data_IF_232650673892
#
_entry.id   IF_232650673892
#
_cell.length_a   1.000
_cell.length_b   1.000
_cell.length_c   1.000
_cell.angle_alpha   90.00
_cell.angle_beta   90.00
_cell.angle_gamma   90.00
#
_symmetry.space_group_name_H-M   'P 1'
#
loop_
_entity.id
_entity.type
_entity.pdbx_description
1 polymer ?
#
# COMPACT_ATOMS: atom_id res chain seq x y z
N UNK A 1 4.98 35.64 -40.06
CA UNK A 1 4.43 34.32 -39.28
C UNK A 1 4.28 34.12 -37.91
N UNK A 2 3.27 34.99 -37.46
CA UNK A 2 3.08 34.75 -36.15
C UNK A 2 2.87 33.74 -35.54
N UNK A 3 3.32 33.34 -34.50
CA UNK A 3 3.10 32.09 -33.80
C UNK A 3 3.08 32.31 -32.23
N UNK A 4 1.89 33.25 -32.35
CA UNK A 4 1.28 33.25 -30.96
C UNK A 4 0.02 33.41 -31.07
N UNK A 5 -1.25 33.38 -32.18
CA UNK A 5 -2.49 33.59 -31.75
C UNK A 5 -3.29 32.32 -31.26
N UNK A 6 -2.52 31.55 -30.95
CA UNK A 6 -3.27 30.08 -30.53
C UNK A 6 -3.09 29.86 -29.08
N UNK A 7 -2.88 30.55 -27.72
CA UNK A 7 -2.65 29.77 -26.62
C UNK A 7 -3.82 30.63 -26.13
N UNK A 8 -4.92 29.78 -25.81
CA UNK A 8 -6.06 30.04 -25.17
C UNK A 8 -5.33 30.20 -23.88
N UNK A 9 -6.38 31.77 -23.00
CA UNK A 9 -6.13 31.93 -21.16
C UNK A 9 -6.26 30.47 -20.77
N UNK A 10 -7.32 29.57 -20.83
CA UNK A 10 -7.38 28.44 -20.50
C UNK A 10 -6.24 27.83 -20.54
N UNK A 11 -5.46 27.19 -21.50
CA UNK A 11 -4.49 26.34 -21.92
C UNK A 11 -3.20 27.13 -20.73
N UNK A 12 -3.23 28.36 -20.41
CA UNK A 12 -1.91 28.87 -19.49
C UNK A 12 -2.77 28.46 -17.86
N UNK A 13 -3.89 28.22 -17.56
CA UNK A 13 -4.52 28.19 -16.40
C UNK A 13 -4.88 26.52 -15.74
N UNK A 14 -4.37 25.59 -17.17
CA UNK A 14 -4.29 24.09 -16.70
C UNK A 14 -3.02 23.87 -16.91
N UNK A 15 -1.51 24.69 -17.72
CA UNK A 15 -0.17 24.61 -17.82
C UNK A 15 0.49 24.71 -16.58
N UNK A 16 -0.55 26.43 -15.72
CA UNK A 16 -0.06 26.45 -14.39
C UNK A 16 -0.34 25.84 -13.17
N UNK A 17 -1.46 24.61 -12.92
CA UNK A 17 -2.15 23.79 -12.21
C UNK A 17 -0.73 22.63 -12.47
N UNK A 18 -0.44 22.05 -13.40
CA UNK A 18 0.61 21.28 -13.40
C UNK A 18 2.03 21.40 -12.83
N UNK A 19 2.25 22.55 -13.37
CA UNK A 19 3.78 22.94 -13.12
C UNK A 19 3.74 23.09 -11.18
N UNK A 20 2.81 23.81 -10.90
CA UNK A 20 2.56 23.65 -9.46
C UNK A 20 2.64 22.46 -8.92
N UNK A 21 2.01 21.66 -9.09
CA UNK A 21 2.13 20.72 -8.54
C UNK A 21 3.50 19.81 -8.93
N UNK A 22 4.14 19.48 -9.95
CA UNK A 22 5.68 19.12 -9.85
C UNK A 22 6.80 19.88 -8.93
N UNK A 23 6.94 21.01 -8.98
CA UNK A 23 7.24 21.85 -7.91
C UNK A 23 6.72 21.99 -6.67
N UNK A 24 5.60 21.86 -6.02
CA UNK A 24 5.23 22.07 -4.87
C UNK A 24 4.93 20.55 -3.86
N UNK A 25 4.83 19.35 -5.03
CA UNK A 25 4.62 18.15 -4.12
C UNK A 25 6.27 17.64 -4.02
N UNK A 26 7.16 18.16 -4.92
CA UNK A 26 8.23 17.54 -4.63
C UNK A 26 8.93 18.07 -3.62
N UNK A 27 9.25 19.20 -3.12
CA UNK A 27 9.50 19.50 -2.02
C UNK A 27 8.94 18.97 -0.38
N UNK A 28 7.74 19.07 -0.50
CA UNK A 28 6.98 18.12 0.93
C UNK A 28 8.00 16.89 1.00
N UNK A 29 7.93 16.14 0.14
CA UNK A 29 8.66 14.43 0.06
C UNK A 29 9.59 14.70 0.65
N UNK A 30 10.68 15.80 0.25
CA UNK A 30 12.13 15.84 1.13
C UNK A 30 11.92 16.48 2.55
N UNK A 31 11.18 17.09 3.11
CA UNK A 31 10.81 17.60 4.59
C UNK A 31 11.21 15.57 5.56
N UNK A 32 11.49 16.31 6.68
CA UNK A 32 11.53 14.88 7.83
C UNK A 32 9.82 14.29 7.72
N UNK A 33 9.12 15.87 7.82
CA UNK A 33 7.69 15.74 7.67
C UNK A 33 6.66 14.52 6.82
N UNK A 34 7.07 15.32 5.67
CA UNK A 34 5.86 14.83 4.97
C UNK A 34 6.63 13.76 4.52
N UNK A 35 8.12 13.33 4.03
CA UNK A 35 8.66 11.88 4.17
C UNK A 35 8.20 10.51 5.09
N UNK A 36 7.47 11.27 6.56
CA UNK A 36 6.73 10.02 7.22
C UNK A 36 5.38 10.37 6.47
N UNK A 37 4.81 11.73 6.33
CA UNK A 37 3.05 11.31 5.58
C UNK A 37 2.78 10.16 4.57
N UNK A 38 4.48 10.73 3.47
CA UNK A 38 4.18 9.63 2.10
C UNK A 38 4.41 8.13 2.42
N UNK A 39 5.57 7.84 3.51
CA UNK A 39 5.51 6.21 4.13
C UNK A 39 4.40 5.79 4.70
N UNK A 40 3.41 6.93 5.70
CA UNK A 40 2.17 6.32 6.15
C UNK A 40 1.38 6.08 4.87
N UNK A 41 0.81 6.75 3.64
CA UNK A 41 0.36 6.39 2.43
C UNK A 41 0.61 5.40 1.86
N UNK A 42 1.65 5.32 1.54
CA UNK A 42 2.84 4.23 0.95
C UNK A 42 2.27 2.55 1.90
N UNK A 43 2.26 2.76 2.99
CA UNK A 43 1.90 1.79 3.91
C UNK A 43 0.21 1.34 3.36
N UNK A 44 -0.83 2.47 3.32
CA UNK A 44 -1.88 2.27 3.59
C UNK A 44 -2.33 1.34 2.13
N UNK A 45 -1.37 1.93 1.21
CA UNK A 45 -1.54 1.53 -0.20
C UNK A 45 -0.85 -0.18 -0.44
N UNK A 46 0.00 -0.18 0.22
CA UNK A 46 0.46 -1.48 0.67
C UNK A 46 -0.35 -2.42 1.28
N UNK A 47 -1.15 -2.37 2.00
CA UNK A 47 -2.12 -3.21 2.59
C UNK A 47 -3.22 -3.36 2.09
N UNK A 48 -3.82 -2.36 0.88
CA UNK A 48 -4.88 -2.53 -0.01
C UNK A 48 -4.90 -3.05 -0.65
N UNK A 49 -3.11 -3.17 -1.06
CA UNK A 49 -3.07 -3.83 -2.53
C UNK A 49 -2.99 -5.28 -2.41
N UNK A 50 -2.48 -5.57 -0.96
CA UNK A 50 -2.23 -7.17 -0.64
C UNK A 50 -1.02 -7.53 -0.88
N UNK A 51 0.10 -6.46 -1.00
CA UNK A 51 1.61 -6.27 -1.09
C UNK A 51 2.19 -6.54 0.63
N UNK A 52 1.75 -5.85 1.75
CA UNK A 52 2.05 -5.91 3.10
C UNK A 52 1.09 -6.28 3.95
N UNK A 53 1.31 -7.37 4.41
CA UNK A 53 -0.48 -7.69 5.96
C UNK A 53 -0.20 -6.04 7.09
N UNK A 54 -1.76 -5.68 7.31
CA UNK A 54 -1.88 -4.90 7.66
C UNK A 54 -1.16 -4.70 9.18
N UNK A 55 -0.70 -5.89 9.80
CA UNK A 55 -0.13 -6.06 11.54
C UNK A 55 0.40 -6.88 11.08
N UNK A 56 1.84 -6.96 11.93
CA UNK A 56 2.85 -8.19 12.07
C UNK A 56 2.27 -9.45 13.13
N UNK A 57 2.32 -10.12 12.97
CA UNK A 57 1.89 -11.27 13.58
C UNK A 57 2.59 -10.80 15.01
N UNK A 58 2.17 -11.52 16.40
CA UNK A 58 2.37 -11.34 17.50
C UNK A 58 2.31 -12.48 18.33
N UNK A 59 3.05 -12.65 19.33
CA UNK A 59 2.98 -14.00 20.19
C UNK A 59 1.83 -14.04 21.11
N UNK A 60 1.29 -15.29 21.22
CA UNK A 60 -0.35 -15.70 21.12
C UNK A 60 -1.20 -15.45 20.41
N UNK A 61 -1.08 -14.85 19.37
CA UNK A 61 -1.88 -14.66 17.76
C UNK A 61 -2.53 -16.26 17.86
N UNK A 62 -3.69 -16.33 17.73
CA UNK A 62 -4.42 -17.64 17.75
C UNK A 62 -5.49 -17.09 16.59
N UNK A 63 -5.65 -17.84 15.73
CA UNK A 63 -6.90 -17.61 14.91
C UNK A 63 -8.04 -18.74 14.80
N UNK A 64 -9.23 -18.78 14.68
CA UNK A 64 -10.48 -19.53 14.28
C UNK A 64 -10.20 -20.67 13.29
N UNK A 65 -9.78 -19.50 11.82
CA UNK A 65 -9.08 -20.19 10.76
C UNK A 65 -8.59 -18.66 9.84
N UNK A 66 -8.71 -19.05 8.59
CA UNK A 66 -7.61 -18.19 7.33
C UNK A 66 -8.89 -16.68 7.47
N UNK A 67 -10.35 -17.20 7.54
CA UNK A 67 -10.93 -15.54 7.64
C UNK A 67 -10.88 -14.76 8.58
N UNK A 68 -10.55 -15.36 10.04
CA UNK A 68 -10.01 -14.63 10.98
C UNK A 68 -8.84 -13.63 10.93
N UNK A 69 -8.12 -14.98 10.40
CA UNK A 69 -6.54 -14.06 10.11
C UNK A 69 -6.23 -13.31 9.51
N UNK A 70 -7.49 -13.21 7.77
CA UNK A 70 -6.98 -12.26 6.98
C UNK A 70 -8.26 -10.73 7.72
N UNK A 71 -9.08 -10.82 8.18
CA UNK A 71 -9.82 -10.05 8.73
C UNK A 71 -8.85 -9.11 9.86
N UNK A 72 -8.47 -9.78 10.55
CA UNK A 72 -7.11 -9.48 11.44
C UNK A 72 -6.13 -8.69 10.54
N UNK A 73 -5.55 -8.92 9.77
CA UNK A 73 -5.03 -8.47 8.85
C UNK A 73 -3.67 -9.05 8.90
N UNK A 74 -3.33 -10.26 9.51
CA UNK A 74 -1.82 -11.07 9.54
C UNK A 74 -1.40 -11.84 8.60
N UNK A 75 -2.83 -12.36 7.22
CA UNK A 75 -2.10 -13.07 6.79
C UNK A 75 -1.57 -12.54 5.56
N UNK A 76 -1.02 -13.50 4.53
CA UNK A 76 -0.25 -14.90 4.89
C UNK A 76 -0.07 -14.96 6.06
N UNK A 77 0.29 -16.45 6.27
CA UNK A 77 0.72 -16.36 7.88
C UNK A 77 2.01 -17.45 7.63
N UNK A 78 3.64 -17.26 7.90
CA UNK A 78 4.61 -18.82 7.11
C UNK A 78 4.70 -19.37 8.48
N UNK A 79 5.30 -20.65 8.40
CA UNK A 79 5.64 -21.35 8.86
C UNK A 79 6.46 -20.35 9.76
N UNK A 80 6.19 -21.01 11.40
CA UNK A 80 7.43 -20.19 12.55
C UNK A 80 7.14 -18.91 12.41
N UNK A 81 5.88 -18.27 12.59
CA UNK A 81 5.13 -16.90 12.51
C UNK A 81 4.06 -17.47 13.57
N UNK A 82 4.31 -16.37 14.78
CA UNK A 82 2.84 -17.04 16.00
C UNK A 82 1.54 -17.06 14.47
N UNK A 83 0.88 -17.75 15.35
CA UNK A 83 -0.56 -18.21 14.57
C UNK A 83 -0.84 -18.79 13.31
N UNK A 84 0.74 -19.48 12.73
CA UNK A 84 0.57 -20.73 11.72
C UNK A 84 0.78 -21.92 12.13
N UNK A 85 -0.70 -22.73 11.84
CA UNK A 85 -1.16 -23.74 12.16
C UNK A 85 -0.74 -24.63 10.57
N UNK A 86 -0.18 -26.08 10.97
CA UNK A 86 -0.48 -26.89 9.87
C UNK A 86 -1.88 -26.87 9.24
N UNK A 87 -2.97 -27.22 9.89
CA UNK A 87 -4.47 -27.50 9.52
C UNK A 87 -4.97 -26.07 8.38
N UNK A 88 -3.90 -24.61 8.38
CA UNK A 88 -4.63 -23.51 8.13
C UNK A 88 -3.88 -23.39 6.95
N UNK A 89 -2.72 -24.52 6.44
CA UNK A 89 -1.76 -24.85 5.07
C UNK A 89 -2.28 -26.07 4.65
N UNK A 90 -3.40 -25.26 3.15
CA UNK A 90 -4.01 -26.35 2.96
C UNK A 90 -2.80 -27.43 1.91
N UNK A 91 -1.86 -26.89 1.40
CA UNK A 91 -1.07 -27.47 0.59
C UNK A 91 0.34 -27.69 1.07
N UNK A 92 0.38 -27.36 2.39
CA UNK A 92 1.59 -27.73 3.34
C UNK A 92 2.79 -26.88 2.82
N UNK A 93 2.47 -26.00 1.91
CA UNK A 93 4.17 -25.34 1.37
C UNK A 93 4.78 -24.46 2.08
N UNK A 94 4.20 -23.71 3.69
CA UNK A 94 4.67 -23.51 4.81
C UNK A 94 3.79 -21.98 4.60
N UNK A 95 3.00 -21.58 4.07
CA UNK A 95 2.22 -20.60 3.80
C UNK A 95 0.94 -20.59 4.34
N UNK A 96 0.44 -20.45 5.22
CA UNK A 96 -0.74 -20.46 5.74
C UNK A 96 -1.87 -19.10 5.14
N UNK A 97 -3.03 -19.68 5.05
CA UNK A 97 -4.17 -18.69 4.43
C UNK A 97 -3.62 -17.61 3.32
N UNK A 98 -3.17 -18.18 2.35
CA UNK A 98 -2.45 -17.58 1.19
C UNK A 98 -4.02 -16.60 0.35
N UNK A 99 -3.75 -15.63 -0.01
CA UNK A 99 -4.83 -15.17 -1.06
C UNK A 99 -5.32 -16.13 -2.05
N UNK A 100 -6.67 -16.43 -2.25
CA UNK A 100 -6.95 -17.58 -3.48
C UNK A 100 -6.10 -17.12 -4.54
N UNK A 101 -5.83 -18.42 -5.51
CA UNK A 101 -4.74 -18.51 -6.77
C UNK A 101 -6.20 -18.31 -7.27
N UNK A 102 -6.22 -17.11 -8.43
CA UNK A 102 -7.38 -16.97 -9.67
C UNK A 102 -6.87 -17.86 -10.90
#
# INVERSE_FOLDING_TARGET
MSALDGISAKSILLGAGALGAVLGVGSVAMSPEGRAAVATKARDVAVATGVKRAREPQAGDHWGGCDSARAAGTAPIFRGEPGYRPEMDGDDDGIACEPPRR
#
